data_IF_090694591754
#
_entry.id   IF_090694591754
#
_cell.length_a   1.000
_cell.length_b   1.000
_cell.length_c   1.000
_cell.angle_alpha   90.00
_cell.angle_beta   90.00
_cell.angle_gamma   90.00
#
_symmetry.space_group_name_H-M   'P 1'
#
loop_
_entity.id
_entity.type
_entity.pdbx_description
1 polymer ?
#
# COMPACT_ATOMS: atom_id res chain seq x y z
N UNK A 1 8.15 -28.46 21.25
CA UNK A 1 7.29 -27.25 22.00
C UNK A 1 6.91 -26.14 21.54
N UNK A 2 5.72 -25.78 21.66
CA UNK A 2 5.47 -24.31 20.98
C UNK A 2 5.23 -23.48 22.40
N UNK A 3 5.25 -22.26 22.39
CA UNK A 3 4.98 -21.08 23.20
C UNK A 3 3.75 -21.30 23.81
N UNK A 4 3.15 -21.74 24.75
CA UNK A 4 2.01 -21.09 24.98
C UNK A 4 1.63 -20.19 24.98
N UNK A 5 -0.09 -19.19 24.84
CA UNK A 5 -0.38 -18.30 23.67
C UNK A 5 -1.15 -17.50 24.78
N UNK A 6 -0.93 -16.78 25.49
CA UNK A 6 -2.49 -15.87 25.76
C UNK A 6 -3.16 -15.21 25.13
N UNK A 7 -3.86 -14.95 24.62
CA UNK A 7 -4.25 -13.96 23.58
C UNK A 7 -4.27 -12.53 24.39
N UNK A 8 -3.72 -11.53 23.01
CA UNK A 8 -3.76 -10.15 23.65
C UNK A 8 -5.46 -9.41 23.59
N UNK A 9 -5.73 -8.43 24.88
CA UNK A 9 -7.22 -8.20 25.09
C UNK A 9 -7.92 -9.15 25.22
N UNK A 10 -7.61 -9.96 26.16
CA UNK A 10 -8.47 -11.36 27.07
C UNK A 10 -9.11 -11.51 27.91
N UNK A 11 -8.88 -10.35 29.33
CA UNK A 11 -9.48 -10.12 30.04
C UNK A 11 -11.06 -9.57 30.24
N UNK A 12 -11.69 -10.62 30.58
CA UNK A 12 -13.58 -10.36 31.13
C UNK A 12 -13.49 -9.79 32.59
N UNK A 13 -14.61 -9.47 33.26
CA UNK A 13 -14.67 -9.16 34.54
C UNK A 13 -15.47 -10.42 35.10
N UNK A 14 -15.71 -10.31 36.61
CA UNK A 14 -16.60 -11.37 36.85
C UNK A 14 -17.81 -11.63 36.30
N UNK A 15 -18.79 -10.55 35.85
CA UNK A 15 -20.16 -10.59 35.07
C UNK A 15 -19.79 -11.11 33.84
N UNK A 16 -18.85 -11.55 33.14
CA UNK A 16 -18.37 -12.28 31.58
C UNK A 16 -18.49 -11.15 31.22
N UNK A 17 -18.19 -10.01 30.85
CA UNK A 17 -18.02 -8.66 29.71
C UNK A 17 -16.43 -8.53 29.82
N UNK A 18 -15.94 -8.25 28.59
CA UNK A 18 -14.36 -7.82 28.32
C UNK A 18 -14.34 -6.85 28.34
N UNK A 19 -13.45 -6.77 29.78
CA UNK A 19 -12.46 -5.83 30.80
C UNK A 19 -11.69 -4.63 29.59
N UNK A 20 -11.30 -5.70 28.78
CA UNK A 20 -9.78 -4.94 27.87
C UNK A 20 -10.15 -5.73 26.76
N UNK A 21 -9.96 -4.74 25.00
CA UNK A 21 -9.77 -5.30 24.40
C UNK A 21 -8.60 -4.21 23.58
N UNK A 22 -8.19 -5.01 22.72
CA UNK A 22 -7.03 -4.15 21.99
C UNK A 22 -7.54 -3.16 21.28
N UNK A 23 -7.44 -1.46 21.63
CA UNK A 23 -7.90 -1.00 20.39
C UNK A 23 -6.91 0.58 19.99
N UNK A 24 -5.64 -0.54 19.52
CA UNK A 24 -4.63 0.37 18.94
C UNK A 24 -4.69 -0.17 17.40
N UNK A 25 -3.49 0.47 17.26
CA UNK A 25 -2.47 0.04 15.59
C UNK A 25 -1.60 -1.01 15.89
N UNK A 26 -2.03 -1.97 15.47
CA UNK A 26 -0.46 -3.21 15.44
C UNK A 26 -0.37 -3.63 14.19
N UNK A 27 0.98 -3.09 13.51
CA UNK A 27 1.72 -3.33 12.45
C UNK A 27 2.81 -4.70 12.28
N UNK A 28 2.46 -5.88 11.67
CA UNK A 28 3.19 -6.95 11.61
C UNK A 28 4.56 -7.07 10.62
N UNK A 29 4.64 -5.61 10.08
CA UNK A 29 5.23 -5.81 8.50
C UNK A 29 5.95 -6.70 7.79
N UNK A 30 4.74 -7.88 8.01
CA UNK A 30 5.41 -9.10 7.07
C UNK A 30 5.87 -9.89 7.85
N UNK A 31 6.30 -9.55 8.97
CA UNK A 31 7.13 -10.56 9.84
C UNK A 31 6.09 -11.86 10.16
N UNK A 32 6.55 -13.27 10.74
CA UNK A 32 6.35 -14.16 10.70
C UNK A 32 6.10 -14.45 12.26
N UNK A 33 4.92 -14.77 12.93
CA UNK A 33 5.23 -15.96 14.00
C UNK A 33 4.72 -16.52 14.16
N UNK A 34 5.71 -17.76 14.55
CA UNK A 34 5.69 -18.84 14.37
C UNK A 34 5.64 -19.86 15.80
N UNK A 35 5.42 -20.99 15.63
CA UNK A 35 5.28 -21.95 16.88
C UNK A 35 4.23 -21.31 18.14
N UNK A 36 3.23 -20.95 17.32
CA UNK A 36 1.97 -20.41 18.28
C UNK A 36 1.74 -21.80 19.35
N UNK A 37 1.50 -21.70 20.45
CA UNK A 37 0.51 -23.25 21.19
C UNK A 37 -0.72 -22.37 21.74
N UNK A 38 -1.85 -22.81 20.84
CA UNK A 38 -2.88 -22.04 21.80
C UNK A 38 -4.14 -23.08 22.07
N UNK A 39 -3.60 -24.67 22.20
CA UNK A 39 -4.32 -25.68 23.04
C UNK A 39 -4.34 -25.23 24.62
N UNK A 40 -3.75 -24.99 25.49
CA UNK A 40 -3.93 -25.05 26.54
C UNK A 40 -4.95 -23.79 26.86
N UNK A 41 -5.07 -22.80 26.46
CA UNK A 41 -5.81 -21.78 26.47
C UNK A 41 -7.22 -21.98 25.73
N UNK A 42 -7.58 -22.65 24.91
CA UNK A 42 -8.42 -22.36 24.28
C UNK A 42 -9.46 -23.35 25.11
N UNK A 43 -10.86 -22.72 24.70
CA UNK A 43 -12.20 -23.14 25.27
C UNK A 43 -12.22 -22.60 26.77
N UNK A 44 -11.41 -22.14 27.42
CA UNK A 44 -11.56 -21.76 28.91
C UNK A 44 -12.95 -20.85 29.05
N UNK A 45 -13.67 -20.57 30.12
CA UNK A 45 -14.73 -19.81 30.10
C UNK A 45 -14.37 -18.17 30.02
N UNK A 46 -13.01 -18.10 30.50
CA UNK A 46 -12.19 -16.70 30.95
C UNK A 46 -11.71 -16.28 29.50
N UNK A 47 -11.67 -17.04 28.30
CA UNK A 47 -11.82 -16.63 26.74
C UNK A 47 -13.05 -16.82 25.89
N UNK A 48 -14.45 -16.17 25.84
CA UNK A 48 -15.10 -16.48 25.19
C UNK A 48 -14.82 -16.10 23.53
N UNK A 49 -13.78 -15.45 23.07
CA UNK A 49 -13.30 -15.44 21.93
C UNK A 49 -11.62 -15.65 22.09
N UNK A 50 -10.73 -16.07 21.26
CA UNK A 50 -9.29 -16.61 21.15
C UNK A 50 -8.70 -16.28 19.42
N UNK A 51 -7.64 -16.10 19.91
CA UNK A 51 -6.96 -16.08 18.78
C UNK A 51 -5.59 -15.73 18.86
N UNK A 52 -4.10 -14.63 18.27
CA UNK A 52 -3.25 -13.72 18.32
C UNK A 52 -3.50 -12.84 19.03
N UNK A 53 -4.87 -12.06 18.75
CA UNK A 53 -5.99 -11.12 19.75
C UNK A 53 -7.08 -11.80 20.19
N UNK A 54 -7.51 -11.67 21.27
CA UNK A 54 -8.56 -12.08 21.72
C UNK A 54 -9.87 -11.52 21.14
N UNK A 55 -9.75 -9.97 21.22
CA UNK A 55 -10.55 -9.09 21.12
C UNK A 55 -10.48 -7.86 20.25
N UNK A 56 -10.56 -6.95 19.50
CA UNK A 56 -10.07 -5.88 18.98
C UNK A 56 -10.99 -5.16 18.62
N UNK A 57 -11.37 -3.44 19.22
CA UNK A 57 -12.38 -2.72 19.27
C UNK A 57 -11.46 -1.14 18.60
N UNK A 58 -12.28 -0.48 17.53
CA UNK A 58 -11.58 0.66 16.85
C UNK A 58 -10.37 -0.04 16.34
N UNK A 59 -9.27 -0.99 16.48
CA UNK A 59 -8.15 -1.64 16.05
C UNK A 59 -8.33 -1.32 14.17
N UNK A 60 -7.10 -0.86 14.11
CA UNK A 60 -6.13 -1.08 12.94
C UNK A 60 -5.35 -2.41 12.81
N UNK A 61 -5.34 -3.49 12.72
CA UNK A 61 -4.06 -4.42 12.00
C UNK A 61 -3.52 -4.75 11.04
N UNK A 62 -2.59 -5.03 10.38
CA UNK A 62 -1.89 -5.01 9.58
C UNK A 62 -0.29 -5.79 9.32
N UNK A 63 -0.60 -6.34 8.17
CA UNK A 63 0.63 -7.12 8.01
C UNK A 63 1.33 -8.12 8.39
N UNK A 64 0.29 -9.24 9.61
CA UNK A 64 0.77 -10.23 10.20
C UNK A 64 0.68 -11.40 9.69
N UNK A 65 1.53 -12.01 9.62
CA UNK A 65 1.30 -13.70 9.60
C UNK A 65 1.76 -14.50 10.64
N UNK A 66 0.42 -15.84 10.94
CA UNK A 66 0.73 -16.16 11.99
C UNK A 66 0.95 -17.53 11.45
N UNK A 67 1.68 -18.56 12.03
CA UNK A 67 1.46 -19.90 11.26
C UNK A 67 1.76 -21.18 12.92
N UNK A 68 0.98 -22.25 12.61
CA UNK A 68 0.96 -22.90 13.49
C UNK A 68 -0.27 -24.35 13.58
N UNK A 69 0.09 -24.76 14.67
CA UNK A 69 -1.64 -25.97 14.42
C UNK A 69 -2.03 -25.61 15.45
N UNK A 70 -2.93 -25.67 15.95
CA UNK A 70 -4.45 -25.80 16.61
C UNK A 70 -4.75 -27.32 16.74
N UNK A 71 -4.97 -28.02 17.74
CA UNK A 71 -5.69 -29.29 17.95
C UNK A 71 -6.41 -29.13 19.29
N UNK A 72 -7.51 -28.98 18.94
CA UNK A 72 -8.73 -28.87 20.05
C UNK A 72 -9.06 -30.53 20.52
N UNK A 73 -9.47 -30.37 21.93
CA UNK A 73 -9.85 -31.75 22.29
C UNK A 73 -11.05 -31.46 23.95
N UNK A 74 -10.88 -29.94 23.89
CA UNK A 74 -11.91 -29.70 25.01
C UNK A 74 -12.44 -28.32 24.56
N UNK A 75 -13.64 -28.06 23.95
CA UNK A 75 -14.30 -26.63 24.20
C UNK A 75 -15.85 -26.46 24.28
N UNK A 76 -15.76 -25.21 25.09
CA UNK A 76 -16.71 -24.21 25.15
C UNK A 76 -17.16 -24.17 23.73
N UNK A 77 -18.33 -22.96 24.40
CA UNK A 77 -18.05 -21.68 22.84
C UNK A 77 -17.45 -20.87 23.14
N UNK A 78 -16.65 -20.47 21.77
CA UNK A 78 -15.31 -19.82 21.16
C UNK A 78 -15.44 -19.42 19.92
N UNK A 79 -15.43 -17.53 19.91
CA UNK A 79 -15.13 -17.62 18.42
C UNK A 79 -13.55 -17.69 17.97
N UNK A 80 -13.34 -18.35 17.50
CA UNK A 80 -11.88 -18.67 17.07
C UNK A 80 -11.80 -18.24 15.81
N UNK A 81 -10.52 -16.82 16.11
CA UNK A 81 -10.17 -16.51 14.59
C UNK A 81 -8.61 -16.44 14.82
N UNK A 82 -7.78 -16.78 13.66
CA UNK A 82 -5.91 -17.34 14.08
C UNK A 82 -5.49 -15.54 14.42
N UNK A 83 -6.29 -14.39 13.70
CA UNK A 83 -5.50 -13.03 13.92
C UNK A 83 -6.50 -12.32 14.98
N UNK A 84 -7.74 -12.41 15.17
CA UNK A 84 -8.42 -11.83 15.75
C UNK A 84 -10.08 -13.13 16.45
N UNK A 85 -10.34 -13.08 17.16
CA UNK A 85 -11.18 -13.79 17.76
C UNK A 85 -12.47 -13.15 17.36
N UNK A 86 -12.42 -11.86 18.05
CA UNK A 86 -13.35 -10.86 17.93
C UNK A 86 -13.16 -9.79 17.20
N UNK A 87 -13.49 -8.89 15.98
CA UNK A 87 -13.31 -7.97 15.51
C UNK A 87 -14.59 -7.18 15.76
N UNK A 88 -14.06 -5.54 16.30
CA UNK A 88 -15.87 -4.47 16.40
C UNK A 88 -15.47 -3.26 15.82
N UNK A 89 -15.73 -2.49 14.96
CA UNK A 89 -15.36 -1.31 14.89
C UNK A 89 -13.93 -1.21 14.00
N UNK A 90 -13.51 -2.37 13.79
CA UNK A 90 -11.75 -2.28 13.35
C UNK A 90 -11.79 -3.15 11.95
N UNK A 91 -10.24 -2.49 11.64
CA UNK A 91 -9.42 -2.81 10.35
C UNK A 91 -8.82 -4.11 10.33
N UNK A 92 -8.72 -5.21 9.80
CA UNK A 92 -8.03 -6.47 9.32
C UNK A 92 -7.55 -6.39 7.82
N UNK A 93 -6.24 -6.02 7.93
CA UNK A 93 -5.71 -6.05 6.49
C UNK A 93 -4.12 -6.68 6.46
N UNK A 94 -3.84 -7.29 4.80
CA UNK A 94 -2.79 -7.68 4.30
C UNK A 94 -2.31 -8.53 5.86
N UNK A 95 -3.21 -9.38 5.90
CA UNK A 95 -2.94 -10.77 7.39
C UNK A 95 -2.79 -11.86 6.66
N UNK A 96 -1.59 -13.00 7.07
CA UNK A 96 -1.84 -14.49 6.66
C UNK A 96 -2.34 -15.17 7.95
N UNK A 97 -2.83 -16.34 7.54
CA UNK A 97 -3.23 -17.74 8.36
C UNK A 97 -2.56 -18.54 7.96
N UNK A 98 -1.46 -19.15 8.53
CA UNK A 98 -0.79 -20.50 8.27
C UNK A 98 -1.04 -21.16 9.50
N UNK A 99 -2.39 -21.22 10.00
CA UNK A 99 -2.67 -22.44 11.10
C UNK A 99 -3.49 -23.27 10.41
N UNK A 100 -3.32 -24.87 10.60
CA UNK A 100 -4.42 -25.57 10.85
C UNK A 100 -5.35 -25.92 11.82
N UNK A 101 -6.37 -25.83 11.96
CA UNK A 101 -7.35 -26.46 13.08
C UNK A 101 -7.59 -27.50 13.09
N UNK A 102 -7.83 -28.22 14.03
CA UNK A 102 -8.33 -29.49 13.65
C UNK A 102 -9.07 -30.01 15.14
N UNK A 103 -10.44 -30.50 14.82
CA UNK A 103 -11.27 -30.45 16.35
C UNK A 103 -11.62 -32.00 16.03
N UNK A 104 -11.85 -33.49 16.47
CA UNK A 104 -11.76 -34.57 17.05
C UNK A 104 -12.82 -35.12 17.29
N UNK A 105 -12.97 -34.39 18.98
CA UNK A 105 -13.22 -35.12 20.03
C UNK A 105 -14.69 -34.58 20.69
N UNK A 106 -15.29 -33.41 20.62
CA UNK A 106 -16.51 -32.90 21.06
C UNK A 106 -17.56 -31.86 20.63
N UNK A 107 -18.61 -31.78 20.84
CA UNK A 107 -19.17 -30.77 20.15
C UNK A 107 -18.65 -29.05 20.74
N UNK A 108 -18.23 -28.56 19.72
CA UNK A 108 -17.38 -27.10 19.28
C UNK A 108 -19.19 -26.30 19.22
N UNK A 109 -19.23 -25.41 19.64
CA UNK A 109 -19.94 -23.71 19.49
C UNK A 109 -19.28 -22.65 18.91
N UNK A 110 -19.43 -21.75 18.07
CA UNK A 110 -18.60 -20.99 17.90
C UNK A 110 -18.37 -20.67 16.25
N UNK A 111 -16.56 -20.44 16.06
CA UNK A 111 -16.54 -20.02 14.88
C UNK A 111 -15.11 -20.46 14.96
N UNK A 112 -14.47 -20.82 13.34
CA UNK A 112 -13.04 -21.18 13.33
C UNK A 112 -12.69 -20.13 12.07
N UNK A 113 -11.80 -19.58 11.96
CA UNK A 113 -11.23 -18.70 10.44
C UNK A 113 -10.10 -17.66 10.81
N UNK A 114 -9.97 -16.97 9.90
CA UNK A 114 -8.69 -15.83 10.02
C UNK A 114 -9.19 -14.99 11.12
N UNK A 115 -10.57 -14.46 10.95
CA UNK A 115 -11.52 -13.43 12.31
C UNK A 115 -12.75 -14.73 12.55
N UNK A 116 -12.81 -14.61 13.55
CA UNK A 116 -14.00 -15.50 13.73
C UNK A 116 -15.04 -14.56 14.36
N UNK A 117 -15.66 -13.80 14.22
CA UNK A 117 -16.41 -12.59 14.21
C UNK A 117 -16.31 -11.19 13.87
N UNK A 118 -16.57 -11.06 13.02
CA UNK A 118 -16.37 -9.97 12.45
C UNK A 118 -17.91 -8.79 12.55
N UNK A 119 -17.96 -7.53 13.55
CA UNK A 119 -18.96 -6.46 13.71
C UNK A 119 -18.71 -5.13 13.12
N UNK A 120 -19.32 -4.76 11.82
CA UNK A 120 -18.68 -3.00 12.15
C UNK A 120 -17.54 -2.94 11.36
N UNK A 121 -16.96 -4.15 10.95
CA UNK A 121 -15.41 -4.46 10.67
C UNK A 121 -15.27 -4.80 9.20
N UNK A 122 -13.63 -4.51 8.80
CA UNK A 122 -13.37 -4.27 7.59
C UNK A 122 -12.22 -5.31 7.57
N UNK A 123 -12.38 -6.40 6.71
CA UNK A 123 -11.09 -7.65 6.59
C UNK A 123 -11.00 -7.63 5.21
N UNK A 124 -9.76 -6.84 4.76
CA UNK A 124 -9.49 -6.98 3.41
C UNK A 124 -7.60 -7.33 2.98
N UNK A 125 -7.24 -7.79 2.14
CA UNK A 125 -6.79 -8.61 1.48
C UNK A 125 -6.02 -9.87 2.50
N UNK A 126 -6.76 -10.00 2.88
CA UNK A 126 -6.15 -11.50 4.54
C UNK A 126 -6.31 -12.65 2.88
N UNK A 127 -5.66 -13.30 3.84
CA UNK A 127 -5.42 -14.86 3.17
C UNK A 127 -5.08 -16.29 4.37
N UNK A 128 -6.09 -17.01 4.14
CA UNK A 128 -5.97 -18.22 4.71
C UNK A 128 -5.15 -19.11 4.32
N UNK A 129 -4.15 -19.89 4.36
CA UNK A 129 -3.73 -21.30 3.97
C UNK A 129 -3.20 -22.59 4.83
N UNK A 130 -3.98 -22.46 5.89
CA UNK A 130 -4.06 -23.37 7.07
C UNK A 130 -5.35 -24.29 6.43
N UNK A 131 -5.57 -25.60 6.78
CA UNK A 131 -6.48 -26.03 6.56
C UNK A 131 -7.09 -26.41 7.81
N UNK A 132 -8.68 -26.49 7.90
CA UNK A 132 -9.66 -26.21 8.73
C UNK A 132 -10.82 -27.40 9.18
N UNK A 133 -10.63 -28.09 9.99
CA UNK A 133 -11.09 -29.75 10.32
C UNK A 133 -12.21 -29.60 11.35
N UNK A 134 -13.39 -29.72 11.16
CA UNK A 134 -14.22 -30.29 11.95
C UNK A 134 -15.31 -31.31 11.63
N UNK A 135 -14.81 -32.24 12.53
CA UNK A 135 -15.27 -33.80 12.43
C UNK A 135 -16.43 -34.16 13.24
N UNK A 136 -16.72 -33.26 13.97
CA UNK A 136 -18.24 -33.52 14.49
C UNK A 136 -19.01 -32.54 14.30
N UNK A 137 -20.46 -33.47 14.63
CA UNK A 137 -21.90 -32.82 14.40
C UNK A 137 -21.82 -31.47 15.35
N UNK A 138 -21.76 -30.12 15.19
CA UNK A 138 -21.98 -29.12 16.04
C UNK A 138 -23.69 -28.42 15.99
N UNK A 139 -23.84 -27.90 16.94
CA UNK A 139 -25.08 -26.95 16.40
C UNK A 139 -25.28 -25.61 16.59
N UNK A 140 -24.31 -25.05 16.86
CA UNK A 140 -24.48 -23.55 16.74
C UNK A 140 -22.54 -23.19 16.19
N UNK A 141 -22.28 -23.60 14.91
CA UNK A 141 -20.66 -23.61 14.24
C UNK A 141 -20.77 -22.74 13.27
N UNK A 142 -20.09 -22.07 12.99
CA UNK A 142 -19.85 -20.99 11.73
C UNK A 142 -17.86 -21.36 11.55
N UNK A 143 -18.29 -21.89 10.13
CA UNK A 143 -16.53 -21.85 9.51
C UNK A 143 -16.61 -21.38 8.12
N UNK A 144 -15.34 -20.15 8.53
CA UNK A 144 -15.06 -19.36 7.11
C UNK A 144 -13.72 -19.33 6.91
N UNK A 145 -12.82 -19.70 5.82
CA UNK A 145 -11.26 -19.55 5.66
C UNK A 145 -11.15 -18.11 6.15
N UNK A 146 -11.90 -17.31 5.77
CA UNK A 146 -11.77 -15.98 6.39
C UNK A 146 -12.28 -15.13 7.37
N UNK A 147 -13.51 -15.19 7.91
CA UNK A 147 -14.54 -15.05 8.67
C UNK A 147 -15.33 -15.99 9.24
N UNK A 148 -15.69 -16.39 10.27
CA UNK A 148 -16.30 -17.10 10.49
C UNK A 148 -18.03 -16.63 10.77
N UNK A 149 -18.41 -15.82 11.54
CA UNK A 149 -19.63 -14.51 11.48
C UNK A 149 -19.28 -13.39 10.98
N UNK A 150 -20.03 -13.04 10.12
CA UNK A 150 -19.73 -11.46 9.60
C UNK A 150 -20.94 -10.63 9.84
N UNK A 151 -20.82 -9.52 10.22
CA UNK A 151 -22.33 -8.48 11.15
C UNK A 151 -21.96 -7.23 10.66
N UNK A 152 -22.78 -6.45 9.58
CA UNK A 152 -22.55 -5.17 9.36
C UNK A 152 -21.03 -5.35 8.78
N UNK A 153 -20.17 -6.06 8.42
CA UNK A 153 -19.00 -5.87 7.62
C UNK A 153 -18.43 -6.11 6.38
N UNK A 154 -17.73 -5.68 6.03
CA UNK A 154 -16.81 -6.05 4.30
C UNK A 154 -16.22 -6.89 4.62
N UNK A 155 -15.91 -7.77 3.94
CA UNK A 155 -14.52 -8.76 3.40
C UNK A 155 -14.61 -8.77 2.29
N UNK A 156 -13.14 -7.99 1.66
CA UNK A 156 -12.56 -8.03 0.45
C UNK A 156 -11.36 -8.05 0.12
N UNK A 157 -10.85 -8.49 -1.52
CA UNK A 157 -9.58 -8.89 -1.44
C UNK A 157 -9.33 -9.79 -1.05
N UNK A 158 -9.79 -11.37 -0.23
CA UNK A 158 -9.44 -11.77 0.67
C UNK A 158 -9.43 -13.31 0.20
N UNK A 159 -8.15 -14.28 0.06
CA UNK A 159 -8.14 -15.60 -0.56
C UNK A 159 -8.32 -16.89 0.70
N UNK A 160 -8.87 -17.53 0.21
CA UNK A 160 -8.47 -18.95 0.86
C UNK A 160 -8.21 -19.55 0.00
N UNK A 161 -6.95 -20.69 0.39
CA UNK A 161 -6.20 -21.77 -0.01
C UNK A 161 -5.64 -23.08 0.43
N UNK A 162 -6.54 -22.87 2.38
CA UNK A 162 -6.98 -23.99 2.43
C UNK A 162 -8.17 -24.66 2.16
N UNK A 163 -7.79 -26.07 2.68
CA UNK A 163 -9.02 -27.41 2.62
C UNK A 163 -9.94 -26.87 3.70
N UNK A 164 -11.19 -27.32 3.96
CA UNK A 164 -12.02 -27.45 4.84
C UNK A 164 -12.80 -28.49 5.07
N UNK A 165 -12.25 -28.93 6.02
CA UNK A 165 -13.88 -30.18 6.33
C UNK A 165 -14.69 -29.73 7.30
N UNK A 166 -15.76 -30.07 7.36
CA UNK A 166 -16.70 -29.89 8.41
C UNK A 166 -18.35 -30.67 8.57
N UNK A 167 -18.04 -30.96 9.21
CA UNK A 167 -20.02 -31.49 10.47
C UNK A 167 -21.02 -29.76 10.49
N UNK A 168 -19.99 -29.35 10.39
CA UNK A 168 -20.88 -27.22 11.39
C UNK A 168 -22.03 -27.35 10.00
N UNK A 169 -23.10 -26.51 10.84
CA UNK A 169 -24.41 -25.88 10.28
C UNK A 169 -24.03 -24.89 8.91
N UNK A 170 -23.03 -24.40 8.99
CA UNK A 170 -22.65 -23.47 8.23
C UNK A 170 -21.39 -23.24 7.81
N UNK A 171 -20.95 -23.50 6.41
CA UNK A 171 -19.24 -23.31 6.24
C UNK A 171 -19.09 -22.72 4.84
N UNK A 172 -18.23 -21.65 4.67
CA UNK A 172 -18.31 -21.31 3.15
C UNK A 172 -16.52 -20.62 3.52
N UNK A 173 -16.03 -21.00 2.35
CA UNK A 173 -14.59 -20.69 1.19
C UNK A 173 -13.97 -19.39 1.88
N UNK A 174 -14.99 -18.45 2.26
CA UNK A 174 -14.64 -16.92 2.91
C UNK A 174 -15.27 -17.08 4.01
N UNK A 175 -16.36 -16.67 4.03
CA UNK A 175 -17.17 -16.33 5.28
C UNK A 175 -18.22 -17.84 5.46
N UNK A 176 -18.40 -17.84 6.74
CA UNK A 176 -19.27 -19.18 7.36
C UNK A 176 -20.70 -18.68 7.36
N UNK A 177 -20.98 -17.77 8.03
CA UNK A 177 -22.02 -16.70 8.18
C UNK A 177 -22.21 -15.31 7.91
N UNK A 178 -22.52 -15.08 6.90
CA UNK A 178 -23.07 -13.24 6.10
C UNK A 178 -24.07 -12.77 6.77
N UNK A 179 -24.53 -12.00 7.65
CA UNK A 179 -25.14 -11.40 7.93
C UNK A 179 -25.88 -9.99 8.17
N UNK A 180 -26.63 -9.28 8.51
CA UNK A 180 -26.84 -7.96 8.62
C UNK A 180 -26.53 -6.99 7.78
N UNK A 181 -26.49 -6.62 6.34
CA UNK A 181 -25.74 -6.13 5.47
C UNK A 181 -24.38 -6.24 5.33
N UNK A 182 -23.99 -7.38 5.72
CA UNK A 182 -22.67 -7.66 5.20
C UNK A 182 -22.22 -7.53 4.01
N UNK A 183 -21.15 -7.65 3.39
CA UNK A 183 -20.55 -7.60 2.26
C UNK A 183 -19.19 -8.62 1.62
N UNK A 184 -19.25 -9.26 0.90
CA UNK A 184 -18.22 -10.02 0.29
C UNK A 184 -17.93 -9.56 -1.20
N UNK A 185 -16.72 -9.22 -1.87
CA UNK A 185 -16.31 -8.52 -2.57
C UNK A 185 -15.28 -8.79 -2.91
N UNK A 186 -15.16 -9.25 -4.18
CA UNK A 186 -13.57 -9.37 -4.89
C UNK A 186 -12.71 -10.23 -3.93
N UNK A 187 -13.48 -11.61 -4.14
CA UNK A 187 -12.91 -12.61 -3.15
C UNK A 187 -12.90 -13.84 -3.65
N UNK A 188 -11.60 -14.75 -3.02
CA UNK A 188 -11.77 -16.02 -4.10
C UNK A 188 -11.09 -17.46 -3.09
N UNK A 189 -11.71 -18.24 -3.55
CA UNK A 189 -11.12 -19.90 -2.70
C UNK A 189 -10.75 -20.68 -3.50
N UNK A 190 -9.73 -21.30 -3.62
CA UNK A 190 -9.42 -22.80 -4.46
C UNK A 190 -9.10 -23.53 -3.14
N UNK A 191 -9.46 -23.89 -2.02
CA UNK A 191 -9.07 -24.84 -0.62
C UNK A 191 -10.67 -25.78 -1.21
N UNK A 192 -10.16 -27.04 -1.03
CA UNK A 192 -11.14 -28.31 -0.89
C UNK A 192 -12.12 -27.59 0.07
N UNK A 193 -13.66 -28.44 -0.66
CA UNK A 193 -14.34 -28.02 0.70
C UNK A 193 -15.31 -29.63 0.93
N UNK A 194 -14.56 -30.31 2.25
CA UNK A 194 -15.18 -32.07 2.22
C UNK A 194 -16.66 -31.24 3.29
N UNK A 195 -17.67 -31.66 2.75
CA UNK A 195 -18.65 -31.02 3.44
C UNK A 195 -19.15 -32.70 4.24
N UNK A 196 -19.80 -32.72 5.41
CA UNK A 196 -19.90 -34.26 6.52
C UNK A 196 -21.25 -33.86 6.82
N UNK A 197 -21.86 -35.23 7.43
CA UNK A 197 -22.96 -35.65 7.70
C UNK A 197 -24.09 -35.29 7.04
N UNK A 198 -25.39 -35.75 7.57
CA UNK A 198 -26.81 -36.11 7.65
C UNK A 198 -27.81 -34.60 7.73
N UNK A 199 -27.40 -33.91 8.28
CA UNK A 199 -27.92 -32.62 8.90
C UNK A 199 -28.55 -31.75 8.06
N UNK A 200 -29.16 -30.20 8.14
CA UNK A 200 -29.30 -29.50 7.70
C UNK A 200 -27.98 -28.18 7.79
N UNK A 201 -27.33 -28.06 6.89
CA UNK A 201 -25.62 -27.48 6.73
C UNK A 201 -25.84 -27.23 5.69
N UNK A 202 -25.01 -25.70 5.50
CA UNK A 202 -24.90 -24.83 4.20
C UNK A 202 -23.90 -24.90 4.11
N UNK A 203 -22.86 -25.35 3.11
CA UNK A 203 -21.81 -25.58 2.62
C UNK A 203 -21.87 -24.43 1.36
N UNK A 204 -20.96 -23.77 1.11
CA UNK A 204 -20.92 -22.72 -0.28
C UNK A 204 -19.22 -22.38 -0.59
N UNK A 205 -19.29 -22.29 -1.78
CA UNK A 205 -17.66 -22.16 -2.04
C UNK A 205 -16.95 -20.84 -1.82
N UNK A 206 -17.80 -19.88 -1.79
CA UNK A 206 -17.62 -18.37 -0.88
C UNK A 206 -18.56 -18.02 0.42
N UNK A 207 -20.09 -18.57 0.55
CA UNK A 207 -20.43 -18.16 1.59
C UNK A 207 -21.22 -19.44 2.26
N UNK A 208 -21.20 -19.90 3.51
CA UNK A 208 -22.30 -20.74 3.88
C UNK A 208 -23.73 -20.20 3.81
N UNK A 209 -23.50 -19.82 4.88
CA UNK A 209 -24.94 -18.80 4.92
C UNK A 209 -24.90 -17.30 4.61
N UNK A 210 -25.99 -17.52 4.10
CA UNK A 210 -26.39 -15.80 3.67
C UNK A 210 -27.49 -15.21 4.13
N UNK A 211 -27.61 -14.10 4.61
CA UNK A 211 -28.74 -13.38 5.79
C UNK A 211 -29.19 -11.96 4.63
N UNK A 212 -30.20 -11.68 5.15
CA UNK A 212 -30.97 -10.52 4.81
C UNK A 212 -29.82 -9.44 4.59
N UNK A 213 -30.13 -8.68 3.17
CA UNK A 213 -29.48 -7.24 2.89
C UNK A 213 -27.88 -7.59 2.82
N UNK A 214 -27.68 -8.58 2.52
CA UNK A 214 -26.04 -8.69 1.89
C UNK A 214 -25.46 -9.14 0.45
N UNK A 215 -24.98 -8.97 0.33
CA UNK A 215 -24.00 -8.86 -1.07
C UNK A 215 -22.27 -10.17 -0.78
N UNK A 216 -23.08 -10.57 -2.13
CA UNK A 216 -21.45 -11.25 -2.60
C UNK A 216 -21.34 -11.17 -4.30
N UNK A 217 -20.14 -10.31 -4.57
CA UNK A 217 -20.22 -9.58 -5.73
C UNK A 217 -18.60 -10.12 -6.05
N UNK A 218 -18.35 -10.21 -7.96
CA UNK A 218 -17.02 -10.47 -8.07
C UNK A 218 -16.68 -11.35 -7.25
N UNK A 219 -16.81 -12.21 -6.73
CA UNK A 219 -16.17 -13.73 -6.12
C UNK A 219 -16.07 -14.90 -7.07
N UNK A 220 -14.81 -15.72 -6.62
CA UNK A 220 -14.89 -17.35 -7.15
C UNK A 220 -14.59 -17.81 -6.56
N UNK A 221 -15.10 -19.21 -6.71
CA UNK A 221 -14.75 -20.39 -5.88
C UNK A 221 -14.29 -21.33 -7.04
N UNK A 222 -13.06 -21.94 -6.99
CA UNK A 222 -12.10 -22.48 -8.04
C UNK A 222 -11.32 -23.87 -7.52
N UNK A 223 -11.89 -24.01 -6.13
CA UNK A 223 -11.81 -25.28 -5.67
C UNK A 223 -12.59 -26.43 -5.88
N UNK A 224 -12.46 -27.53 -4.99
CA UNK A 224 -13.14 -28.44 -5.28
C UNK A 224 -14.07 -29.19 -4.15
N UNK A 225 -15.51 -29.36 -4.33
CA UNK A 225 -16.52 -29.70 -3.36
C UNK A 225 -16.40 -31.17 -3.13
N UNK A 226 -15.90 -31.94 -2.62
CA UNK A 226 -16.03 -33.10 -2.61
C UNK A 226 -17.31 -33.71 -1.37
N UNK A 227 -18.26 -34.43 -2.13
CA UNK A 227 -19.53 -34.82 -1.51
C UNK A 227 -19.45 -36.19 -1.70
N UNK A 228 -18.02 -36.84 -1.51
CA UNK A 228 -17.51 -38.29 -1.17
C UNK A 228 -18.42 -38.35 0.13
N UNK A 229 -18.49 -37.87 1.26
CA UNK A 229 -19.05 -38.24 2.85
C UNK A 229 -20.34 -36.98 3.17
N UNK A 230 -21.02 -36.63 2.04
CA UNK A 230 -21.82 -36.37 2.32
C UNK A 230 -23.45 -36.74 2.46
N UNK A 231 -23.93 -37.29 2.59
CA UNK A 231 -25.61 -38.22 3.00
C UNK A 231 -26.41 -37.74 2.78
N UNK A 232 -26.62 -36.09 3.40
CA UNK A 232 -27.80 -35.65 3.59
C UNK A 232 -29.00 -35.30 2.41
N UNK A 233 -30.03 -35.71 2.53
CA UNK A 233 -31.35 -36.02 1.66
C UNK A 233 -31.82 -34.44 1.41
N UNK A 234 -32.46 -34.29 0.43
CA UNK A 234 -33.65 -32.90 0.42
C UNK A 234 -34.62 -33.00 1.72
N UNK A 235 -35.06 -32.30 2.31
CA UNK A 235 -34.47 -30.47 1.73
C UNK A 235 -33.56 -30.01 2.35
N UNK A 236 -32.64 -31.15 3.12
CA UNK A 236 -31.53 -30.80 4.34
C UNK A 236 -30.26 -30.44 3.62
N UNK A 237 -30.28 -31.01 2.32
CA UNK A 237 -28.83 -30.44 1.12
C UNK A 237 -29.01 -29.95 0.65
N UNK A 238 -28.43 -28.41 1.48
CA UNK A 238 -28.30 -27.04 0.89
C UNK A 238 -26.53 -27.23 0.72
N UNK A 239 -26.14 -26.71 -0.78
CA UNK A 239 -25.04 -26.62 -1.35
C UNK A 239 -25.08 -25.41 -2.02
N UNK A 240 -23.76 -24.93 -2.71
CA UNK A 240 -23.84 -23.91 -3.36
C UNK A 240 -22.55 -23.47 -3.99
N UNK A 241 -21.93 -23.39 -5.17
CA UNK A 241 -20.58 -23.10 -5.99
C UNK A 241 -20.24 -22.03 -5.24
N UNK A 242 -21.09 -20.80 -4.91
CA UNK A 242 -21.39 -19.11 -3.89
C UNK A 242 -21.47 -19.70 -2.75
N UNK A 243 -23.13 -19.56 -2.65
CA UNK A 243 -23.73 -20.06 -0.86
C UNK A 243 -24.01 -21.56 -0.80
N UNK A 244 -24.50 -21.76 0.32
CA UNK A 244 -24.67 -23.05 0.60
C UNK A 244 -26.38 -22.58 0.91
N UNK A 245 -26.70 -22.00 1.84
CA UNK A 245 -27.94 -21.34 1.77
C UNK A 245 -28.36 -19.99 2.01
N UNK A 246 -29.58 -20.00 1.82
CA UNK A 246 -30.04 -18.57 2.33
C UNK A 246 -31.11 -18.34 3.43
N UNK A 247 -31.05 -17.56 4.70
CA UNK A 247 -31.54 -17.59 5.45
C UNK A 247 -32.84 -16.39 5.51
N UNK A 248 -32.90 -15.57 4.40
CA UNK A 248 -33.99 -14.52 3.90
C UNK A 248 -33.58 -13.89 3.01
N UNK A 249 -34.84 -13.25 2.18
CA UNK A 249 -35.16 -13.04 0.76
C UNK A 249 -34.54 -12.23 -0.30
N UNK A 250 -33.16 -11.19 0.97
CA UNK A 250 -33.09 -10.53 0.13
C UNK A 250 -31.62 -10.34 -0.21
N UNK A 251 -30.80 -11.41 -0.02
CA UNK A 251 -29.45 -11.12 -0.66
C UNK A 251 -28.75 -10.65 -2.02
N UNK A 252 -28.09 -9.71 -2.52
CA UNK A 252 -27.10 -9.63 -3.56
C UNK A 252 -26.43 -10.46 -4.09
N UNK A 253 -26.44 -10.78 -4.99
CA UNK A 253 -25.22 -11.96 -5.86
C UNK A 253 -25.08 -11.27 -6.98
N UNK A 254 -23.92 -10.70 -7.71
CA UNK A 254 -23.85 -9.90 -8.93
C UNK A 254 -21.92 -10.49 -9.39
N UNK A 255 -22.23 -10.96 -10.38
CA UNK A 255 -20.82 -11.50 -11.14
C UNK A 255 -20.27 -12.18 -10.30
N UNK A 256 -20.78 -13.30 -10.02
CA UNK A 256 -19.71 -14.28 -9.30
C UNK A 256 -19.53 -15.68 -10.46
N UNK A 257 -18.70 -16.55 -9.81
CA UNK A 257 -18.40 -17.87 -10.59
C UNK A 257 -18.00 -19.07 -9.85
N UNK A 258 -17.71 -20.06 -10.15
CA UNK A 258 -17.62 -21.40 -9.46
C UNK A 258 -17.30 -22.43 -10.31
N UNK A 259 -16.83 -23.42 -9.99
CA UNK A 259 -15.84 -24.74 -10.95
C UNK A 259 -17.61 -25.71 -10.86
N UNK A 260 -17.62 -26.18 -11.66
CA UNK A 260 -18.81 -27.09 -11.83
C UNK A 260 -18.57 -28.15 -11.28
N UNK A 261 -19.29 -28.72 -10.82
CA UNK A 261 -19.67 -29.94 -9.39
C UNK A 261 -20.87 -30.00 -9.84
N UNK A 262 -20.28 -31.54 -9.82
CA UNK A 262 -22.20 -32.46 -10.05
C UNK A 262 -23.02 -32.14 -9.02
N UNK A 263 -24.39 -32.32 -9.36
CA UNK A 263 -25.29 -31.85 -8.14
C UNK A 263 -25.25 -30.54 -7.18
N UNK A 264 -24.16 -29.53 -7.42
CA UNK A 264 -23.85 -28.24 -6.74
C UNK A 264 -24.54 -26.90 -7.17
N UNK A 265 -25.65 -26.88 -7.26
CA UNK A 265 -26.20 -25.56 -7.98
C UNK A 265 -24.76 -24.04 -7.37
N UNK A 266 -25.30 -22.81 -7.65
CA UNK A 266 -24.36 -21.82 -7.39
C UNK A 266 -25.50 -21.17 -6.00
N UNK A 267 -26.48 -21.54 -5.59
CA UNK A 267 -26.87 -21.25 -4.30
C UNK A 267 -28.30 -22.40 -4.20
N UNK A 268 -28.17 -23.11 -3.46
CA UNK A 268 -29.48 -23.57 -3.11
C UNK A 268 -30.99 -23.21 -3.40
N UNK A 269 -31.16 -22.23 -2.82
CA UNK A 269 -32.48 -21.35 -3.38
C UNK A 269 -32.10 -20.55 -4.67
N UNK A 270 -31.02 -20.02 -5.15
CA UNK A 270 -31.02 -18.81 -5.99
C UNK A 270 -29.79 -19.43 -6.66
N UNK A 271 -30.65 -19.86 -7.83
CA UNK A 271 -29.56 -20.82 -9.00
C UNK A 271 -28.80 -19.41 -10.16
N UNK A 272 -29.08 -18.53 -10.13
CA UNK A 272 -28.50 -16.63 -10.58
C UNK A 272 -27.28 -16.28 -9.40
N UNK A 273 -27.13 -16.94 -8.48
CA UNK A 273 -26.09 -16.18 -7.40
C UNK A 273 -24.80 -16.44 -8.21
N UNK A 274 -24.66 -17.30 -9.28
CA UNK A 274 -22.96 -17.53 -10.27
C UNK A 274 -23.41 -18.29 -11.08
N UNK A 275 -22.36 -17.97 -11.84
CA UNK A 275 -22.04 -18.25 -13.34
C UNK A 275 -20.93 -19.73 -12.94
N UNK A 276 -21.80 -20.80 -13.53
CA UNK A 276 -20.65 -21.98 -13.57
C UNK A 276 -19.63 -21.91 -14.72
N UNK A 277 -18.49 -22.53 -14.22
CA UNK A 277 -17.47 -22.88 -15.33
C UNK A 277 -16.44 -24.15 -15.19
N UNK A 278 -15.84 -24.27 -15.81
CA UNK A 278 -15.23 -25.29 -16.29
C UNK A 278 -13.74 -24.57 -15.70
N UNK A 279 -12.79 -25.66 -14.46
CA UNK A 279 -11.64 -25.43 -13.83
C UNK A 279 -10.32 -24.19 -14.87
N UNK A 280 -10.36 -25.79 -16.00
CA UNK A 280 -9.96 -25.45 -17.38
C UNK A 280 -10.14 -23.66 -17.74
N UNK A 281 -11.04 -23.60 -18.15
CA UNK A 281 -11.48 -22.09 -18.37
C UNK A 281 -11.04 -21.16 -17.41
N UNK A 282 -11.32 -21.56 -15.76
CA UNK A 282 -10.94 -20.28 -15.71
C UNK A 282 -9.57 -20.00 -14.80
N UNK A 283 -8.70 -20.82 -15.77
CA UNK A 283 -7.14 -20.32 -16.08
C UNK A 283 -6.75 -19.90 -16.85
N UNK A 284 -8.02 -19.48 -17.55
CA UNK A 284 -7.58 -18.86 -18.81
C UNK A 284 -7.52 -17.10 -19.57
N UNK A 285 -6.73 -17.10 -20.10
CA UNK A 285 -7.10 -15.10 -20.50
C UNK A 285 -8.26 -14.64 -20.19
N UNK A 286 -9.17 -15.62 -21.46
CA UNK A 286 -10.61 -15.01 -21.57
C UNK A 286 -11.24 -15.08 -20.21
N UNK A 287 -11.09 -16.28 -19.12
CA UNK A 287 -11.53 -16.05 -17.99
C UNK A 287 -11.24 -14.13 -17.02
N UNK A 288 -10.27 -14.56 -17.43
CA UNK A 288 -9.88 -13.22 -16.53
C UNK A 288 -10.20 -11.93 -17.36
N UNK A 289 -10.57 -11.62 -18.53
CA UNK A 289 -11.19 -10.47 -19.15
C UNK A 289 -12.36 -10.71 -18.93
N UNK A 290 -13.08 -11.75 -18.86
CA UNK A 290 -14.54 -11.96 -18.57
C UNK A 290 -14.89 -11.48 -17.24
N UNK A 291 -14.35 -12.03 -16.15
CA UNK A 291 -14.64 -11.20 -14.76
C UNK A 291 -14.34 -9.96 -14.12
N UNK A 292 -12.77 -9.31 -14.79
CA UNK A 292 -12.70 -7.85 -15.47
C UNK A 292 -13.82 -6.53 -15.49
N UNK A 293 -13.74 -7.61 -16.72
CA UNK A 293 -14.83 -6.51 -17.90
C UNK A 293 -16.73 -6.49 -16.86
N UNK A 294 -16.47 -7.74 -16.10
CA UNK A 294 -18.16 -7.29 -15.50
C UNK A 294 -17.87 -6.80 -13.87
N UNK A 295 -16.64 -6.18 -13.64
CA UNK A 295 -16.05 -5.49 -12.71
C UNK A 295 -15.48 -5.75 -11.59
N UNK A 296 -14.69 -7.05 -12.29
CA UNK A 296 -14.11 -7.73 -10.79
C UNK A 296 -12.90 -7.20 -10.82
N UNK A 297 -11.93 -6.87 -9.42
CA UNK A 297 -10.64 -6.01 -9.91
C UNK A 297 -9.52 -7.29 -9.66
N UNK A 298 -8.88 -7.93 -10.00
CA UNK A 298 -8.00 -9.54 -10.06
C UNK A 298 -6.72 -9.06 -11.33
N UNK A 299 -5.79 -9.71 -10.98
CA UNK A 299 -4.76 -10.08 -12.37
C UNK A 299 -5.12 -11.06 -12.91
N UNK A 300 -4.11 -10.93 -13.91
CA UNK A 300 -3.89 -12.03 -14.74
C UNK A 300 -2.81 -12.94 -14.28
N UNK A 301 -2.76 -14.45 -14.21
CA UNK A 301 -1.73 -15.38 -13.67
C UNK A 301 -1.83 -16.56 -15.08
N UNK A 302 -0.80 -16.64 -15.05
CA UNK A 302 -0.18 -17.44 -16.43
C UNK A 302 -0.44 -18.64 -15.98
N UNK A 303 0.08 -19.00 -14.49
CA UNK A 303 -0.04 -20.47 -14.00
C UNK A 303 -1.50 -20.95 -13.14
N UNK A 304 -2.55 -19.81 -13.33
CA UNK A 304 -3.30 -20.95 -12.79
C UNK A 304 -5.00 -19.71 -12.88
N UNK A 305 -5.70 -19.57 -11.91
CA UNK A 305 -6.93 -18.97 -11.53
C UNK A 305 -6.38 -16.67 -11.42
N UNK A 306 -6.99 -16.28 -11.75
CA UNK A 306 -6.97 -15.02 -11.97
C UNK A 306 -6.55 -15.03 -10.39
N UNK A 307 -5.18 -14.22 -10.14
CA UNK A 307 -5.26 -13.63 -8.12
C UNK A 307 -5.41 -12.01 -8.11
N UNK A 308 -5.53 -11.88 -7.04
CA UNK A 308 -6.05 -10.61 -6.33
C UNK A 308 -4.70 -9.49 -6.42
N UNK A 309 -5.13 -8.21 -7.08
CA UNK A 309 -4.28 -7.10 -6.87
C UNK A 309 -3.61 -7.25 -5.73
N UNK A 310 -2.02 -6.70 -5.45
CA UNK A 310 -1.70 -6.28 -4.07
C UNK A 310 -2.21 -5.48 -3.10
N UNK A 311 -2.04 -4.87 -2.18
CA UNK A 311 -2.67 -3.61 -1.51
C UNK A 311 -1.97 -2.43 -2.11
N UNK A 312 -2.20 -1.55 -2.03
CA UNK A 312 -1.99 0.03 -2.10
C UNK A 312 -2.08 0.80 -1.20
N UNK A 313 -0.74 2.17 -0.99
CA UNK A 313 -0.36 2.58 -0.15
C UNK A 313 -0.45 3.93 -0.55
N UNK A 314 -1.20 4.55 0.43
CA UNK A 314 -1.25 6.08 -0.13
C UNK A 314 0.49 6.65 0.01
N UNK A 315 0.84 7.56 -1.22
CA UNK A 315 2.27 7.76 -1.07
C UNK A 315 2.55 8.99 -1.33
N UNK A 316 2.77 9.89 -0.33
CA UNK A 316 2.32 11.49 -0.46
C UNK A 316 3.96 11.94 -0.45
N UNK A 317 4.35 12.75 -1.48
CA UNK A 317 5.46 13.51 -2.12
C UNK A 317 5.68 15.21 -1.76
N UNK A 318 6.71 15.72 -0.42
CA UNK A 318 6.68 16.69 -0.23
C UNK A 318 7.94 17.30 -0.48
N UNK A 319 7.47 18.28 -1.93
CA UNK A 319 8.47 18.71 -2.49
C UNK A 319 9.26 19.92 -1.93
N UNK A 320 10.54 20.45 -2.03
CA UNK A 320 10.88 21.90 -1.40
C UNK A 320 11.58 22.58 -1.83
N UNK A 321 12.04 23.64 -2.55
CA UNK A 321 11.27 24.48 -1.28
C UNK A 321 9.68 24.66 -2.51
N UNK A 322 8.48 25.11 -1.48
CA UNK A 322 7.27 25.14 -1.59
C UNK A 322 6.58 26.26 -2.79
N UNK A 323 7.81 26.82 -3.13
CA UNK A 323 7.35 27.52 -4.00
C UNK A 323 7.59 27.33 -5.49
N UNK A 324 8.34 26.05 -5.55
CA UNK A 324 8.68 25.78 -7.15
C UNK A 324 6.94 25.62 -7.81
N UNK A 325 7.61 26.08 -9.10
CA UNK A 325 6.21 25.93 -10.29
C UNK A 325 6.98 24.47 -11.37
N UNK A 326 5.66 24.37 -11.66
CA UNK A 326 5.69 23.06 -12.78
C UNK A 326 6.52 21.64 -12.33
N UNK A 327 6.37 21.44 -10.99
CA UNK A 327 6.84 20.27 -10.36
C UNK A 327 6.09 19.25 -11.11
N UNK A 328 6.82 18.21 -11.37
CA UNK A 328 6.53 16.89 -12.32
C UNK A 328 7.29 15.51 -11.43
N UNK A 329 6.01 14.90 -10.93
CA UNK A 329 6.58 13.37 -10.21
C UNK A 329 6.73 12.37 -11.05
N UNK A 330 7.13 11.20 -11.26
CA UNK A 330 7.29 10.22 -11.72
C UNK A 330 7.60 9.33 -11.08
N UNK A 331 7.30 8.22 -10.98
CA UNK A 331 7.10 6.79 -10.22
C UNK A 331 7.55 5.80 -11.08
N UNK A 332 8.52 5.15 -11.06
CA UNK A 332 8.94 3.77 -11.97
C UNK A 332 8.75 4.21 -13.41
N UNK A 333 9.00 6.03 -13.95
CA UNK A 333 8.78 6.15 -15.09
C UNK A 333 7.61 6.61 -15.64
N UNK A 334 6.57 6.82 -14.86
CA UNK A 334 5.04 7.11 -15.37
C UNK A 334 5.06 8.40 -14.47
N UNK A 335 4.24 9.24 -15.01
CA UNK A 335 3.54 10.42 -14.08
C UNK A 335 3.02 10.11 -13.14
N UNK A 336 2.92 10.38 -12.06
CA UNK A 336 2.22 9.92 -10.83
C UNK A 336 1.57 11.15 -10.00
N UNK A 337 0.39 11.40 -9.88
CA UNK A 337 -0.93 11.80 -8.61
C UNK A 337 0.12 11.71 -6.94
N UNK A 338 -0.31 13.32 -6.54
CA UNK A 338 0.28 13.63 -5.70
C UNK A 338 -1.15 13.58 -4.53
N UNK A 339 -1.11 13.07 -3.22
CA UNK A 339 -0.85 11.54 -3.37
C UNK A 339 -0.90 10.42 -4.20
N UNK A 340 0.03 9.41 -4.61
CA UNK A 340 0.34 8.16 -5.32
C UNK A 340 -0.63 7.13 -4.85
N UNK A 341 -1.19 5.75 -4.76
CA UNK A 341 -1.83 4.69 -4.61
C UNK A 341 -0.50 4.07 -5.33
N UNK A 342 0.35 3.17 -4.08
CA UNK A 342 1.59 2.04 -4.55
C UNK A 342 1.17 1.16 -4.29
N UNK A 343 1.59 0.37 -5.25
CA UNK A 343 1.91 -1.67 -4.04
C UNK A 343 3.32 -1.48 -3.23
N UNK A 344 3.59 -2.16 -2.11
CA UNK A 344 4.71 -2.63 -1.62
C UNK A 344 5.84 -2.66 -2.77
N UNK A 345 7.45 -2.45 -2.34
CA UNK A 345 8.14 -2.41 -3.13
C UNK A 345 9.08 -1.06 -3.33
N UNK A 346 10.39 -1.27 -4.17
CA UNK A 346 11.17 -0.62 -4.45
C UNK A 346 11.04 0.58 -6.07
N UNK A 347 10.75 1.84 -6.19
CA UNK A 347 10.17 2.80 -6.66
C UNK A 347 11.64 3.50 -7.03
N UNK A 348 11.77 3.86 -8.49
CA UNK A 348 12.60 4.93 -8.66
C UNK A 348 11.81 5.75 -8.66
N UNK A 349 12.02 6.83 -8.31
CA UNK A 349 11.26 8.50 -8.17
C UNK A 349 12.24 9.84 -9.34
N UNK A 350 11.69 10.47 -9.91
CA UNK A 350 12.37 11.49 -10.61
C UNK A 350 11.24 12.86 -10.75
N UNK A 351 11.98 13.54 -9.89
CA UNK A 351 10.94 14.77 -10.09
C UNK A 351 11.99 16.36 -10.81
N UNK A 352 11.12 16.67 -11.26
CA UNK A 352 11.80 17.95 -12.31
C UNK A 352 10.54 19.23 -11.92
N UNK A 353 11.22 20.30 -11.50
CA UNK A 353 10.60 21.56 -11.53
C UNK A 353 11.39 22.43 -11.96
N UNK A 354 10.87 23.81 -12.72
CA UNK A 354 11.54 24.92 -13.57
C UNK A 354 12.47 25.14 -12.53
N UNK A 355 13.71 25.52 -13.36
CA UNK A 355 14.81 25.90 -12.87
C UNK A 355 15.93 25.21 -11.99
N UNK A 356 15.24 24.24 -11.98
CA UNK A 356 15.80 23.13 -10.67
C UNK A 356 16.31 22.05 -11.61
N UNK A 357 17.50 21.15 -10.67
CA UNK A 357 18.20 19.74 -11.43
C UNK A 357 16.95 19.05 -11.05
N UNK A 358 17.22 17.87 -12.29
CA UNK A 358 16.42 16.52 -11.87
C UNK A 358 16.38 15.87 -10.59
N UNK A 359 15.64 15.96 -10.01
CA UNK A 359 16.10 14.92 -8.59
C UNK A 359 15.42 13.28 -8.72
N UNK A 360 16.38 12.70 -8.53
CA UNK A 360 16.33 11.16 -9.18
C UNK A 360 17.09 10.29 -7.48
N UNK A 361 15.93 9.54 -7.18
CA UNK A 361 15.92 8.38 -5.81
C UNK A 361 15.46 7.25 -6.20
N UNK A 362 15.69 6.34 -5.09
CA UNK A 362 14.44 5.18 -4.97
C UNK A 362 13.78 5.19 -3.27
N UNK A 363 13.14 5.28 -3.58
CA UNK A 363 12.11 4.97 -2.36
C UNK A 363 11.20 3.38 -2.23
N UNK A 364 11.10 3.26 -0.67
CA UNK A 364 10.57 1.53 -0.33
C UNK A 364 9.63 1.72 -0.11
N UNK A 365 8.27 1.20 -0.46
CA UNK A 365 7.26 1.46 -0.08
C UNK A 365 7.17 0.15 0.59
N UNK A 366 6.61 0.30 2.12
CA UNK A 366 6.37 -1.04 3.04
C UNK A 366 5.10 -0.95 3.18
N UNK A 367 4.62 -2.59 3.94
CA UNK A 367 3.27 -2.86 4.04
C UNK A 367 3.23 -2.39 6.00
N UNK A 368 4.24 -1.50 6.40
CA UNK A 368 3.74 -1.43 7.35
C UNK A 368 3.19 0.10 8.05
N UNK A 369 2.76 0.46 7.31
CA UNK A 369 2.33 2.00 7.45
C UNK A 369 1.16 1.46 6.24
N UNK A 370 -0.28 2.63 6.57
CA UNK A 370 -1.31 2.85 5.32
C UNK A 370 -0.64 4.13 4.56
N UNK A 371 -0.15 4.72 5.09
CA UNK A 371 0.73 6.36 4.49
C UNK A 371 2.05 6.08 4.02
N UNK A 372 2.66 6.66 3.09
CA UNK A 372 3.90 7.24 3.30
C UNK A 372 3.69 8.70 3.00
N UNK A 373 5.25 9.22 3.52
CA UNK A 373 5.30 10.49 3.46
C UNK A 373 6.95 11.12 3.00
N UNK A 374 7.32 10.97 2.01
CA UNK A 374 8.88 10.97 1.19
C UNK A 374 8.63 12.85 0.99
N UNK A 375 10.03 12.91 1.77
CA UNK A 375 10.61 14.16 1.40
C UNK A 375 11.39 14.64 0.63
N UNK A 376 11.35 15.28 -0.35
CA UNK A 376 12.36 15.78 -1.52
C UNK A 376 12.98 17.32 -1.41
N UNK A 377 13.80 17.17 -1.17
CA UNK A 377 14.50 18.77 -1.85
C UNK A 377 15.15 18.95 -3.08
N UNK A 378 14.89 19.91 -3.49
CA UNK A 378 15.13 20.03 -5.32
C UNK A 378 16.36 21.22 -5.15
N UNK A 379 17.03 20.98 -6.10
CA UNK A 379 18.65 21.89 -6.03
C UNK A 379 18.19 22.63 -7.39
N UNK A 380 18.16 24.27 -6.85
CA UNK A 380 18.36 25.40 -8.45
C UNK A 380 19.55 25.39 -9.25
N UNK A 381 18.64 25.23 -10.44
CA UNK A 381 20.15 25.96 -11.20
C UNK A 381 21.23 26.51 -11.03
N UNK A 382 22.61 26.80 -11.30
CA UNK A 382 23.55 27.51 -10.95
C UNK A 382 23.04 28.29 -11.94
N UNK A 383 23.20 29.94 -11.67
CA UNK A 383 23.02 30.89 -12.08
C UNK A 383 24.11 31.34 -12.93
N UNK A 384 23.69 32.15 -14.30
CA UNK A 384 24.69 32.05 -15.91
C UNK A 384 25.67 33.60 -14.99
N UNK A 385 26.88 32.94 -15.16
CA UNK A 385 27.46 33.51 -14.70
C UNK A 385 28.64 34.44 -16.17
N UNK A 386 28.13 34.32 -17.48
CA UNK A 386 29.10 34.26 -18.33
C UNK A 386 28.81 35.97 -18.62
N UNK A 387 27.93 36.85 -18.36
CA UNK A 387 28.01 38.07 -18.40
C UNK A 387 29.18 38.78 -17.65
N UNK A 388 29.30 37.84 -16.17
CA UNK A 388 30.21 38.47 -15.16
C UNK A 388 31.76 38.37 -15.70
N UNK A 389 32.14 37.06 -16.91
CA UNK A 389 33.13 36.73 -16.93
C UNK A 389 33.78 37.10 -18.03
N UNK A 390 32.65 37.99 -18.68
CA UNK A 390 33.19 38.63 -20.11
C UNK A 390 33.45 39.78 -19.39
N UNK A 391 32.97 40.34 -18.39
CA UNK A 391 33.32 42.22 -17.62
C UNK A 391 34.83 41.81 -17.56
N UNK A 392 34.67 41.04 -16.33
CA UNK A 392 36.16 40.65 -16.03
C UNK A 392 37.16 40.59 -16.98
N UNK A 393 36.68 39.27 -18.00
CA UNK A 393 37.70 39.88 -18.99
C UNK A 393 37.98 41.06 -20.02
N UNK A 394 37.36 41.87 -20.18
CA UNK A 394 37.93 42.98 -20.47
C UNK A 394 38.46 43.88 -19.59
N UNK A 395 38.05 43.85 -18.33
CA UNK A 395 38.99 44.54 -17.15
C UNK A 395 40.12 43.79 -17.37
N UNK A 396 40.35 42.46 -17.28
CA UNK A 396 42.06 42.04 -18.17
C UNK A 396 42.69 42.33 -18.88
N UNK A 397 42.08 42.88 -19.77
CA UNK A 397 42.40 43.41 -21.29
C UNK A 397 43.00 45.04 -20.82
N UNK A 398 43.06 45.47 -20.28
CA UNK A 398 43.77 46.88 -19.80
C UNK A 398 44.38 47.26 -19.10
N UNK A 399 45.29 47.90 -19.66
CA UNK A 399 46.65 48.64 -18.95
C UNK A 399 46.29 49.33 -17.88
N UNK A 400 46.04 49.07 -16.79
CA UNK A 400 45.98 49.78 -15.41
C UNK A 400 46.58 51.02 -15.58
N UNK A 401 47.89 51.46 -15.82
CA UNK A 401 49.02 52.51 -15.69
C UNK A 401 48.19 53.28 -16.72
N UNK A 402 47.73 52.83 -17.63
CA UNK A 402 47.14 54.06 -18.37
C UNK A 402 45.84 55.19 -18.10
N UNK A 403 45.46 54.67 -17.04
CA UNK A 403 43.96 55.69 -16.60
C UNK A 403 44.46 56.44 -15.08
N UNK A 404 43.33 57.40 -14.64
CA UNK A 404 43.53 58.26 -13.79
C UNK A 404 43.42 57.42 -12.44
N UNK A 405 42.38 56.84 -12.45
CA UNK A 405 42.11 55.64 -11.28
C UNK A 405 40.87 54.96 -11.74
N UNK A 406 41.64 53.87 -11.06
CA UNK A 406 41.30 52.48 -11.21
C UNK A 406 40.54 51.38 -10.35
N UNK A 407 40.48 52.45 -9.23
CA UNK A 407 39.80 51.67 -8.02
C UNK A 407 38.57 51.35 -8.14
N UNK A 408 37.28 51.80 -8.67
CA UNK A 408 36.07 51.24 -9.15
C UNK A 408 35.79 50.56 -9.52
N UNK A 409 37.00 50.32 -10.68
CA UNK A 409 36.88 48.70 -11.60
C UNK A 409 37.60 47.78 -10.52
N UNK A 410 38.02 47.76 -9.58
CA UNK A 410 38.80 46.91 -9.04
C UNK A 410 37.88 46.32 -7.74
N UNK A 411 37.06 47.49 -7.42
CA UNK A 411 36.10 47.47 -6.46
C UNK A 411 35.01 46.57 -6.94
N UNK A 412 34.48 47.13 -7.95
CA UNK A 412 33.15 46.64 -8.61
C UNK A 412 33.53 44.56 -9.13
N UNK A 413 34.87 44.57 -9.75
CA UNK A 413 35.51 42.96 -9.81
C UNK A 413 35.15 42.54 -7.88
N UNK A 414 35.77 42.99 -7.45
CA UNK A 414 35.86 42.53 -6.05
C UNK A 414 34.66 41.94 -5.31
N UNK A 415 33.96 43.07 -5.54
CA UNK A 415 32.24 42.80 -5.06
C UNK A 415 31.71 41.67 -5.91
N UNK A 416 32.18 40.60 -6.68
CA UNK A 416 31.09 39.91 -7.75
C UNK A 416 31.21 38.67 -6.46
N UNK A 417 30.27 38.09 -6.00
CA UNK A 417 29.87 37.00 -5.50
C UNK A 417 29.36 35.84 -6.34
N UNK A 418 29.99 34.78 -6.04
CA UNK A 418 29.77 33.70 -6.91
C UNK A 418 28.96 32.28 -5.91
N UNK A 419 28.41 31.40 -6.84
CA UNK A 419 27.55 30.22 -5.95
C UNK A 419 26.44 31.03 -5.81
N UNK A 420 25.82 31.82 -6.87
CA UNK A 420 24.36 32.24 -6.58
C UNK A 420 23.62 31.24 -7.80
N UNK A 421 22.40 31.12 -7.41
CA UNK A 421 21.26 30.42 -8.02
C UNK A 421 20.53 30.73 -9.23
N UNK A 422 19.88 30.26 -10.34
CA UNK A 422 19.05 30.95 -11.28
C UNK A 422 18.15 31.58 -10.78
N UNK A 423 17.67 31.22 -9.15
CA UNK A 423 16.40 32.43 -9.14
C UNK A 423 17.31 33.69 -8.71
N UNK A 424 18.43 34.20 -8.39
CA UNK A 424 19.11 35.43 -8.40
C UNK A 424 20.10 35.97 -9.49
N UNK A 425 19.56 35.47 -11.01
CA UNK A 425 20.42 35.75 -12.15
C UNK A 425 20.21 37.44 -11.98
N UNK A 426 19.28 37.86 -11.78
CA UNK A 426 19.44 39.50 -11.52
C UNK A 426 20.38 40.15 -11.07
N UNK A 427 20.54 39.69 -9.98
CA UNK A 427 22.06 40.03 -8.97
C UNK A 427 23.33 39.69 -9.73
N UNK A 428 23.40 38.62 -10.47
CA UNK A 428 24.70 38.29 -11.35
C UNK A 428 24.58 39.36 -12.32
N UNK A 429 23.76 39.53 -13.21
CA UNK A 429 23.65 40.58 -14.04
C UNK A 429 24.28 41.90 -13.50
N UNK A 430 23.60 42.22 -12.83
CA UNK A 430 24.01 43.67 -11.78
C UNK A 430 25.34 43.58 -11.53
N UNK A 431 25.79 42.71 -11.13
CA UNK A 431 27.58 42.45 -11.02
C UNK A 431 28.36 42.70 -12.35
N UNK A 432 27.75 41.85 -13.12
CA UNK A 432 28.21 41.94 -14.91
C UNK A 432 28.13 43.72 -15.23
N UNK A 433 26.90 44.29 -14.78
CA UNK A 433 26.38 45.91 -15.07
C UNK A 433 27.59 46.94 -14.35
N UNK A 434 27.57 46.47 -12.97
CA UNK A 434 28.81 47.14 -12.28
C UNK A 434 30.00 47.15 -12.74
N UNK A 435 30.87 46.38 -12.95
CA UNK A 435 31.92 46.25 -13.81
C UNK A 435 31.95 47.05 -14.58
N UNK A 436 31.12 46.76 -15.73
CA UNK A 436 31.09 47.65 -17.37
C UNK A 436 30.46 49.15 -17.32
N UNK A 437 30.20 49.55 -16.37
CA UNK A 437 29.49 50.82 -15.87
C UNK A 437 31.21 51.02 -15.14
N UNK A 438 32.03 50.46 -14.75
CA UNK A 438 32.74 50.90 -13.57
C UNK A 438 34.12 51.33 -14.98
N UNK A 439 34.38 50.43 -16.23
CA UNK A 439 35.33 49.89 -16.94
C UNK A 439 34.77 51.93 -17.66
N UNK A 440 33.47 52.04 -18.48
CA UNK A 440 33.15 53.06 -19.15
C UNK A 440 33.22 54.34 -18.56
N UNK A 441 33.19 54.08 -16.81
CA UNK A 441 33.85 55.66 -16.60
C UNK A 441 35.26 55.62 -16.23
N UNK A 442 35.86 55.09 -16.75
CA UNK A 442 37.59 55.23 -16.96
C UNK A 442 37.96 56.36 -18.13
N UNK A 443 38.89 57.42 -17.05
CA UNK A 443 39.46 58.54 -17.67
C UNK A 443 41.01 58.45 -17.92
N UNK A 444 41.41 58.16 -19.32
CA UNK A 444 42.96 57.96 -19.70
C UNK A 444 43.69 59.30 -18.89
N UNK A 445 45.14 59.11 -18.70
CA UNK A 445 45.71 59.92 -17.87
C UNK A 445 45.74 60.65 -19.00
N UNK A 446 46.45 62.12 -18.34
CA UNK A 446 47.09 63.00 -19.36
C UNK A 446 48.21 62.97 -20.58
N UNK A 447 48.69 63.50 -21.38
CA UNK A 447 49.31 62.79 -22.21
C UNK A 447 50.66 63.70 -21.46
N UNK A 448 51.86 62.54 -21.37
CA UNK A 448 53.03 63.20 -20.80
C UNK A 448 53.75 64.28 -21.89
N UNK A 449 53.85 65.50 -21.87
CA UNK A 449 54.51 66.48 -22.64
C UNK A 449 55.85 66.49 -22.50
N UNK A 450 56.52 65.30 -21.00
CA UNK A 450 57.31 65.91 -20.14
C UNK A 450 58.80 66.23 -21.22
N UNK A 451 58.87 65.12 -21.91
CA UNK A 451 60.04 65.23 -23.44
C UNK A 451 60.03 65.90 -24.39
N UNK A 452 58.86 66.43 -24.55
CA UNK A 452 58.17 67.17 -25.88
C UNK A 452 59.05 68.71 -25.09
N UNK A 453 58.49 68.75 -23.98
CA UNK A 453 58.83 70.47 -23.35
C UNK A 453 59.99 70.13 -22.95
N UNK A 454 60.96 69.21 -22.44
CA UNK A 454 62.24 69.06 -22.89
C UNK A 454 62.89 69.59 -24.00
N UNK A 455 62.62 69.10 -24.95
CA UNK A 455 63.24 69.12 -26.30
C UNK A 455 62.94 70.50 -26.68
N UNK A 456 61.43 70.88 -26.38
CA UNK A 456 61.49 72.52 -26.83
C UNK A 456 62.62 73.36 -25.95
N UNK A 457 62.58 73.52 -24.58
CA UNK A 457 63.66 74.22 -24.08
C UNK A 457 65.18 73.93 -24.68
N UNK A 458 65.14 72.68 -24.89
CA UNK A 458 66.66 72.82 -25.60
C UNK A 458 66.57 72.77 -26.64
N UNK A 459 65.60 73.59 -27.67
CA UNK A 459 65.66 73.63 -29.25
C UNK A 459 65.73 75.52 -28.40
N UNK A 460 64.83 75.89 -27.55
CA UNK A 460 65.06 77.47 -27.39
C UNK A 460 66.43 77.60 -26.60
N UNK A 461 67.19 77.40 -26.05
CA UNK A 461 68.31 77.11 -25.05
C UNK A 461 69.40 77.30 -26.25
N UNK A 462 69.14 76.87 -27.90
CA UNK A 462 70.08 76.73 -29.07
C UNK A 462 70.22 78.73 -29.32
N UNK A 463 71.58 78.90 -29.37
CA UNK A 463 71.76 80.36 -30.01
C UNK A 463 71.31 80.26 -31.78
N UNK A 464 70.58 80.93 -31.89
CA UNK A 464 70.16 81.31 -33.27
C UNK A 464 71.41 81.79 -34.23
N UNK A 465 72.34 82.37 -33.61
CA UNK A 465 73.56 83.19 -34.22
C UNK A 465 74.35 82.22 -35.21
N UNK A 466 74.28 81.34 -34.28
CA UNK A 466 75.42 80.14 -34.15
C UNK A 466 75.06 79.11 -35.65
N UNK A 467 73.36 78.67 -36.08
CA UNK A 467 73.02 78.06 -36.94
C UNK A 467 72.66 78.67 -38.13
N UNK A 468 72.72 78.45 -39.54
CA UNK A 468 72.83 78.85 -40.46
C UNK A 468 71.38 78.64 -41.23
N UNK A 469 70.33 78.29 -40.58
CA UNK A 469 69.51 78.10 -40.64
C UNK A 469 68.08 77.84 -39.70
N UNK A 470 67.87 78.65 -39.05
CA UNK A 470 67.16 78.21 -37.57
C UNK A 470 65.99 78.41 -37.87
N UNK A 471 64.50 78.59 -38.50
CA UNK A 471 63.80 78.88 -39.04
C UNK A 471 62.40 77.77 -38.86
#
# INVERSE_FOLDING_TARGET
TGIEWTPIGSTVNEDGEVEHCFSGKFYGNGYTISNLDFSENYGKTEYPSFGFFSEVHGAEISGLTIQGNLDVSNSEYVFFGTVAGVAVDSKISDCVSNVSFTDTDKYINGTVALCGYAINSTIEYCQNKGNFSVMKDTSQFWMGGIVGLAENSTVQYCVNTGDMTSWTPSSGGIVGFLTKSSKVINCYSTGKIVPLGKGTTDFGGIAGTVGAGTEIRHCYFAGEMDLSQYTATPPYKRLGGIAGGVSSDTPVFENNYFVKTENVPACFKYQDAGTEKTLDFMKTEDFFNEITAAGGNYRFNSNGTPILPAPKYSVSFVVTPAELTNVIIKVGGQVATNPADLEAGTYQVEVSADNCEVFNSNITITADTATHTHTIAMTYLPADYTKVDTAIGKVNALNKDEYKDFTKVEEAVNAVVRGKNITEQTEVEAMAKAIEDAIAALEYKDADYSKVDAAIAKAEALNKNEYKDFT
#
